data_IF_509992289669
#
_entry.id   IF_509992289669
#
_cell.length_a   1.000
_cell.length_b   1.000
_cell.length_c   1.000
_cell.angle_alpha   90.00
_cell.angle_beta   90.00
_cell.angle_gamma   90.00
#
_symmetry.space_group_name_H-M   'P 1'
#
loop_
_entity.id
_entity.type
_entity.pdbx_description
1 polymer ?
#
# COMPACT_ATOMS: atom_id res chain seq x y z
N UNK A 1 -13.92 5.97 48.41
CA UNK A 1 -14.91 6.62 47.50
C UNK A 1 -13.76 6.92 45.73
N UNK A 2 -13.92 5.69 45.51
CA UNK A 2 -12.95 5.32 43.96
C UNK A 2 -13.60 6.23 42.89
N UNK A 3 -12.99 6.89 42.45
CA UNK A 3 -13.37 7.55 40.91
C UNK A 3 -12.80 6.59 39.89
N UNK A 4 -13.72 6.02 39.44
CA UNK A 4 -13.55 5.06 38.12
C UNK A 4 -12.82 5.80 36.94
N UNK A 5 -11.95 4.20 36.75
CA UNK A 5 -11.31 4.86 35.53
C UNK A 5 -11.64 5.46 34.49
N UNK A 6 -11.01 6.49 33.81
CA UNK A 6 -11.00 6.92 32.42
C UNK A 6 -11.27 5.46 31.43
N UNK A 7 -11.93 4.53 31.06
CA UNK A 7 -11.70 3.99 30.11
C UNK A 7 -10.47 4.27 28.81
N UNK A 8 -10.00 3.17 28.52
CA UNK A 8 -8.82 3.26 27.45
C UNK A 8 -10.00 3.53 26.06
N UNK A 9 -9.21 4.81 25.44
CA UNK A 9 -9.85 5.00 24.06
C UNK A 9 -8.91 4.12 23.46
N UNK A 10 -9.29 3.24 22.56
CA UNK A 10 -9.12 2.50 21.70
C UNK A 10 -9.06 3.51 20.61
N UNK A 11 -7.99 4.16 19.92
CA UNK A 11 -7.89 4.81 18.65
C UNK A 11 -8.21 3.52 17.46
N UNK A 12 -9.36 3.22 17.63
CA UNK A 12 -10.04 2.68 16.33
C UNK A 12 -10.25 3.56 14.75
N UNK A 13 -8.83 4.62 14.77
CA UNK A 13 -8.99 5.90 14.04
C UNK A 13 -8.26 5.51 13.10
N UNK A 14 -8.22 5.53 11.62
CA UNK A 14 -7.16 5.93 10.82
C UNK A 14 -6.34 6.81 10.69
N UNK A 15 -5.43 7.46 10.79
CA UNK A 15 -4.18 8.51 11.08
C UNK A 15 -4.99 9.74 10.42
N UNK A 16 -4.39 10.84 11.14
CA UNK A 16 -5.27 12.28 10.35
C UNK A 16 -4.05 12.58 9.42
N UNK A 17 -4.46 13.20 8.67
CA UNK A 17 -3.38 13.61 7.34
C UNK A 17 -2.09 14.35 7.93
N UNK A 18 -1.11 13.79 7.86
CA UNK A 18 -0.13 14.66 8.20
C UNK A 18 0.67 13.62 9.11
N UNK A 19 0.19 12.41 9.62
CA UNK A 19 0.91 11.56 10.87
C UNK A 19 1.46 10.91 9.75
N UNK A 20 2.63 10.30 10.59
CA UNK A 20 3.75 9.61 10.02
C UNK A 20 3.33 8.60 10.38
N UNK A 21 2.88 7.16 9.82
CA UNK A 21 2.63 6.13 10.25
C UNK A 21 4.49 5.23 10.90
N UNK A 22 4.49 5.02 11.90
CA UNK A 22 5.65 4.06 12.38
C UNK A 22 6.31 3.01 12.01
N UNK A 23 5.28 2.61 11.01
CA UNK A 23 6.15 1.05 9.98
C UNK A 23 6.63 1.28 8.87
N UNK A 24 7.70 1.06 8.70
CA UNK A 24 8.15 0.72 7.25
C UNK A 24 7.13 0.19 6.29
N UNK A 25 7.89 1.17 5.00
CA UNK A 25 6.97 0.46 3.69
C UNK A 25 7.36 -0.85 3.56
N UNK A 26 8.19 -2.09 4.01
CA UNK A 26 8.12 -3.29 4.12
C UNK A 26 7.63 -4.52 4.64
N UNK A 27 7.92 -3.71 6.21
CA UNK A 27 6.62 -4.28 7.36
C UNK A 27 5.16 -4.14 7.04
N UNK A 28 4.38 -2.81 5.99
CA UNK A 28 3.19 -2.62 5.67
C UNK A 28 3.13 -3.71 4.64
N UNK A 29 4.03 -3.70 3.73
CA UNK A 29 3.61 -5.04 2.48
C UNK A 29 3.70 -6.27 3.32
N UNK A 30 4.18 -7.04 4.55
CA UNK A 30 4.57 -7.97 4.69
C UNK A 30 3.01 -8.11 5.64
N UNK A 31 2.37 -7.06 6.55
CA UNK A 31 1.51 -7.22 7.22
C UNK A 31 0.53 -7.13 5.56
N UNK A 32 0.02 -6.60 4.71
CA UNK A 32 -0.65 -6.91 3.07
C UNK A 32 -0.33 -8.26 3.47
N UNK A 33 0.51 -8.85 3.06
CA UNK A 33 0.55 -10.01 2.83
C UNK A 33 0.03 -11.21 3.44
N UNK A 34 -0.28 -11.13 5.10
CA UNK A 34 -0.78 -11.63 5.97
C UNK A 34 -2.20 -11.64 5.95
N UNK A 35 -2.64 -10.43 5.35
CA UNK A 35 -4.19 -10.23 5.23
C UNK A 35 -4.76 -10.89 4.25
N UNK A 36 -4.17 -11.27 3.31
CA UNK A 36 -4.99 -11.18 1.29
C UNK A 36 -4.85 -12.99 1.62
N UNK A 37 -5.52 -13.92 0.70
CA UNK A 37 -5.34 -14.88 0.66
C UNK A 37 -4.01 -15.65 -0.12
N UNK A 38 -3.57 -16.56 0.28
CA UNK A 38 -2.18 -17.31 -0.68
C UNK A 38 -2.65 -16.92 -2.33
N UNK A 39 -1.45 -16.77 -2.56
CA UNK A 39 -1.71 -17.08 -4.22
C UNK A 39 -2.12 -18.26 -5.16
N UNK A 40 -3.45 -17.28 -5.86
CA UNK A 40 -3.86 -18.96 -6.53
C UNK A 40 -2.89 -19.23 -7.71
N UNK A 41 -3.39 -20.53 -8.13
CA UNK A 41 -2.30 -21.16 -9.35
C UNK A 41 -1.65 -20.69 -10.07
N UNK A 42 -2.02 -19.02 -10.82
CA UNK A 42 -1.89 -18.05 -11.68
C UNK A 42 -0.91 -17.54 -11.23
N UNK A 43 -0.76 -17.25 -10.27
CA UNK A 43 0.64 -16.26 -9.83
C UNK A 43 1.76 -17.18 -9.63
N UNK A 44 2.64 -17.10 -10.57
CA UNK A 44 4.24 -17.30 -10.94
C UNK A 44 4.91 -16.76 -9.79
N UNK A 45 4.74 -15.63 -9.83
CA UNK A 45 5.78 -14.48 -8.59
C UNK A 45 4.48 -13.63 -8.13
N UNK A 46 4.23 -13.61 -6.83
CA UNK A 46 3.29 -12.75 -5.95
C UNK A 46 4.19 -11.93 -5.23
N UNK A 47 3.87 -11.04 -4.21
CA UNK A 47 4.33 -10.08 -3.69
C UNK A 47 5.93 -10.18 -3.07
N UNK A 48 6.35 -9.17 -3.22
CA UNK A 48 7.85 -8.95 -2.86
C UNK A 48 8.70 -8.43 -3.91
N UNK A 49 8.50 -8.38 -5.09
CA UNK A 49 9.68 -8.35 -5.99
C UNK A 49 9.02 -6.70 -6.97
N UNK A 50 9.29 -6.35 -7.43
CA UNK A 50 9.11 -4.86 -8.35
C UNK A 50 7.92 -5.17 -9.30
N UNK A 51 7.56 -6.28 -9.74
CA UNK A 51 6.18 -6.85 -10.66
C UNK A 51 5.91 -8.53 -10.31
N UNK A 52 4.50 -8.57 -10.17
CA UNK A 52 3.96 -9.84 -10.45
C UNK A 52 4.33 -10.47 -11.83
N UNK A 53 3.89 -11.70 -11.28
CA UNK A 53 4.09 -12.68 -12.91
C UNK A 53 3.14 -13.13 -12.65
N UNK A 54 2.40 -13.48 -14.11
CA UNK A 54 0.26 -14.16 -13.53
C UNK A 54 0.77 -15.05 -15.20
N UNK A 55 -0.14 -16.11 -14.69
CA UNK A 55 0.02 -17.29 -16.23
C UNK A 55 -1.50 -16.80 -17.15
N UNK A 56 -1.08 -16.58 -18.09
CA UNK A 56 -2.34 -15.52 -19.23
C UNK A 56 -2.51 -16.72 -20.24
N UNK A 57 -3.06 -18.08 -20.24
CA UNK A 57 -3.25 -18.67 -21.28
C UNK A 57 -2.05 -19.75 -21.57
N UNK A 58 -1.81 -19.68 -22.45
CA UNK A 58 -0.06 -20.00 -22.92
C UNK A 58 1.05 -19.06 -22.44
N UNK A 59 0.92 -18.19 -21.96
CA UNK A 59 1.81 -16.83 -22.14
C UNK A 59 2.18 -16.48 -20.41
N UNK A 60 2.88 -15.52 -19.89
CA UNK A 60 2.68 -14.96 -18.69
C UNK A 60 2.65 -13.33 -19.03
N UNK A 61 2.12 -12.99 -18.30
CA UNK A 61 1.83 -11.46 -17.80
C UNK A 61 2.52 -10.96 -16.78
N UNK A 62 3.78 -9.37 -17.05
CA UNK A 62 4.20 -9.07 -16.13
C UNK A 62 3.50 -7.74 -15.79
N UNK A 63 3.16 -7.80 -14.05
CA UNK A 63 1.98 -6.94 -13.97
C UNK A 63 2.68 -6.14 -12.58
N UNK A 64 3.07 -4.83 -12.29
CA UNK A 64 3.12 -4.07 -11.14
C UNK A 64 1.87 -2.67 -11.53
N UNK A 65 2.24 -1.82 -10.65
CA UNK A 65 1.29 -0.70 -10.52
C UNK A 65 2.02 0.35 -9.64
N UNK A 66 2.32 1.44 -9.80
CA UNK A 66 3.08 2.87 -9.48
C UNK A 66 1.96 3.99 -9.17
N UNK A 67 1.91 5.05 -8.20
CA UNK A 67 1.24 5.74 -7.93
C UNK A 67 1.96 7.32 -8.12
N UNK A 68 1.40 8.29 -8.81
CA UNK A 68 2.37 9.36 -8.64
C UNK A 68 1.30 10.67 -8.10
N UNK A 69 1.07 10.99 -6.70
CA UNK A 69 0.69 11.83 -6.05
C UNK A 69 1.29 13.17 -6.11
N UNK A 70 0.38 13.99 -6.51
CA UNK A 70 0.60 16.03 -6.43
C UNK A 70 1.07 16.48 -5.13
N UNK A 71 2.16 17.15 -4.87
CA UNK A 71 2.66 17.36 -3.59
C UNK A 71 3.75 16.36 -2.64
N UNK A 72 3.88 14.79 -3.64
CA UNK A 72 4.61 13.93 -3.09
C UNK A 72 5.68 13.90 -4.63
N UNK A 73 5.55 13.31 -5.77
CA UNK A 73 6.17 13.24 -6.99
C UNK A 73 5.87 14.45 -8.12
N UNK A 74 5.12 14.90 -7.77
CA UNK A 74 5.14 16.30 -8.74
C UNK A 74 4.16 17.50 -8.29
N UNK A 75 4.05 18.48 -8.69
CA UNK A 75 3.09 20.07 -9.00
C UNK A 75 2.75 20.43 -10.02
N UNK A 76 1.73 20.75 -10.07
CA UNK A 76 1.14 21.04 -11.46
C UNK A 76 1.35 22.83 -11.65
N UNK A 77 1.92 23.51 -11.00
CA UNK A 77 3.00 24.21 -11.34
C UNK A 77 4.43 24.56 -11.90
N UNK A 78 4.90 23.12 -11.62
CA UNK A 78 6.48 22.96 -12.44
C UNK A 78 5.73 22.15 -13.89
N UNK A 79 5.30 21.45 -13.73
CA UNK A 79 4.84 20.57 -14.81
C UNK A 79 3.15 20.29 -15.97
N UNK A 80 3.49 20.02 -17.17
CA UNK A 80 2.04 20.50 -17.69
C UNK A 80 1.53 18.66 -17.39
N UNK A 81 0.29 18.74 -17.77
CA UNK A 81 -0.39 16.99 -18.00
C UNK A 81 0.34 16.35 -18.76
N UNK A 82 0.63 16.47 -20.00
CA UNK A 82 1.69 15.89 -20.74
C UNK A 82 3.19 14.86 -19.94
N UNK A 83 3.47 16.07 -19.12
CA UNK A 83 4.67 15.72 -18.99
C UNK A 83 4.54 14.65 -16.98
N UNK A 84 3.26 14.61 -16.67
CA UNK A 84 2.88 13.95 -15.51
C UNK A 84 2.59 12.59 -16.00
N UNK A 85 2.32 12.07 -17.31
CA UNK A 85 1.40 10.67 -18.11
C UNK A 85 2.05 10.98 -19.47
#
# INVERSE_FOLDING_TARGET
MDVPGNGEQKHDGFPEAGERMELSERELIDQIAELIPEPGERTLLGIGDDAAILQAGARSSVVTTDTFTEWVHFRMDHLSPDQVG
#
